data_IF_472344940039
#
_entry.id   IF_472344940039
#
_cell.length_a   1.000
_cell.length_b   1.000
_cell.length_c   1.000
_cell.angle_alpha   90.00
_cell.angle_beta   90.00
_cell.angle_gamma   90.00
#
_symmetry.space_group_name_H-M   'P 1'
#
loop_
_entity.id
_entity.type
_entity.pdbx_description
1 polymer ?
#
# COMPACT_ATOMS: atom_id res chain seq x y z
N UNK A 1 10.25 -58.90 11.07
CA UNK A 1 8.90 -59.95 12.08
C UNK A 1 8.06 -58.84 11.59
N UNK A 2 6.77 -59.56 11.42
CA UNK A 2 5.42 -58.99 10.62
C UNK A 2 4.70 -57.79 11.42
N UNK A 3 4.85 -57.75 12.91
CA UNK A 3 4.57 -57.10 13.98
C UNK A 3 5.57 -55.34 14.07
N UNK A 4 6.57 -55.44 13.57
CA UNK A 4 7.41 -54.41 12.88
C UNK A 4 7.08 -53.75 11.73
N UNK A 5 6.25 -54.57 10.82
CA UNK A 5 6.23 -53.95 9.63
C UNK A 5 4.36 -53.03 9.68
N UNK A 6 3.77 -53.57 10.40
CA UNK A 6 2.03 -53.22 10.99
C UNK A 6 2.84 -52.02 11.79
N UNK A 7 3.31 -51.50 12.22
CA UNK A 7 3.79 -50.92 13.19
C UNK A 7 4.56 -49.29 12.35
N UNK A 8 5.08 -49.55 11.69
CA UNK A 8 6.09 -48.77 10.49
C UNK A 8 5.06 -48.01 9.65
N UNK A 9 3.75 -49.19 9.24
CA UNK A 9 2.77 -48.75 8.38
C UNK A 9 1.57 -47.71 9.20
N UNK A 10 1.26 -47.81 10.05
CA UNK A 10 0.46 -47.21 10.82
C UNK A 10 0.67 -45.89 11.14
N UNK A 11 2.17 -45.69 11.47
CA UNK A 11 3.04 -44.38 11.76
C UNK A 11 3.23 -43.75 10.54
N UNK A 12 3.73 -44.26 9.16
CA UNK A 12 3.62 -43.59 7.72
C UNK A 12 2.39 -43.21 7.43
N UNK A 13 1.18 -43.79 7.68
CA UNK A 13 -0.75 -43.42 8.04
C UNK A 13 -0.86 -42.70 8.67
N UNK A 14 -0.70 -42.14 9.59
CA UNK A 14 -0.32 -40.98 10.61
C UNK A 14 0.46 -40.10 10.61
N UNK A 15 1.63 -40.22 9.84
CA UNK A 15 2.31 -39.14 9.31
C UNK A 15 1.40 -38.47 8.16
N UNK A 16 1.12 -38.71 7.49
CA UNK A 16 0.52 -38.51 6.03
C UNK A 16 -1.00 -37.96 6.43
N UNK A 17 -1.74 -38.57 7.44
CA UNK A 17 -2.64 -37.85 7.75
C UNK A 17 -2.64 -36.14 8.37
N UNK A 18 -1.42 -36.46 9.48
CA UNK A 18 -1.35 -35.27 10.22
C UNK A 18 -0.61 -34.12 8.84
N UNK A 19 0.53 -34.62 8.29
CA UNK A 19 0.95 -33.83 7.16
C UNK A 19 -0.70 -33.04 5.70
N UNK A 20 -1.00 -33.79 5.90
CA UNK A 20 -2.58 -33.88 5.01
C UNK A 20 -3.98 -32.90 5.77
N UNK A 21 -3.71 -33.21 7.47
CA UNK A 21 -4.47 -32.12 8.04
C UNK A 21 -3.89 -30.83 8.31
N UNK A 22 -2.61 -30.60 8.29
CA UNK A 22 -1.76 -29.47 8.63
C UNK A 22 -1.83 -28.44 7.38
N UNK A 23 -2.24 -29.35 5.93
CA UNK A 23 -2.05 -28.53 4.56
C UNK A 23 -3.49 -28.22 4.62
N UNK A 24 -4.51 -28.57 4.98
CA UNK A 24 -6.28 -28.33 4.90
C UNK A 24 -6.19 -27.29 6.22
N UNK A 25 -5.55 -27.17 6.80
CA UNK A 25 -5.73 -26.17 7.74
C UNK A 25 -5.02 -24.85 7.16
N UNK A 26 -3.81 -24.96 6.68
CA UNK A 26 -2.87 -23.84 5.80
C UNK A 26 -4.10 -23.50 4.65
N UNK A 27 -4.57 -24.39 3.86
CA UNK A 27 -5.54 -23.69 3.19
C UNK A 27 -6.71 -23.00 3.31
N UNK A 28 -7.54 -23.77 4.64
CA UNK A 28 -8.40 -23.18 4.99
C UNK A 28 -8.04 -21.58 5.55
N UNK A 29 -6.90 -21.54 6.51
CA UNK A 29 -6.62 -20.20 6.43
C UNK A 29 -6.01 -19.56 5.51
N UNK A 30 -5.29 -19.69 4.26
CA UNK A 30 -5.27 -19.40 3.04
C UNK A 30 -6.74 -18.60 2.63
N UNK A 31 -7.41 -18.95 2.85
CA UNK A 31 -9.04 -18.90 2.08
C UNK A 31 -9.63 -18.06 2.43
N UNK A 32 -9.07 -18.00 4.16
CA UNK A 32 -10.09 -17.42 5.03
C UNK A 32 -9.29 -15.72 4.90
N UNK A 33 -8.33 -16.20 4.77
CA UNK A 33 -7.10 -14.53 5.09
C UNK A 33 -7.59 -13.85 3.31
N UNK A 34 -8.00 -14.77 2.41
CA UNK A 34 -8.58 -13.65 0.97
C UNK A 34 -9.89 -13.00 1.23
N UNK A 35 -10.98 -13.87 2.25
CA UNK A 35 -12.03 -13.18 2.25
C UNK A 35 -12.19 -11.83 3.33
N UNK A 36 -11.27 -11.53 3.89
CA UNK A 36 -10.73 -10.46 5.10
C UNK A 36 -10.95 -9.58 4.21
N UNK A 37 -11.73 -8.84 4.42
CA UNK A 37 -12.10 -7.44 4.08
C UNK A 37 -10.84 -6.24 4.18
N UNK A 38 -10.34 -5.32 3.43
CA UNK A 38 -9.28 -4.29 4.01
C UNK A 38 -10.36 -2.81 4.59
N UNK A 39 -10.89 -2.48 5.47
CA UNK A 39 -11.70 -1.46 5.50
C UNK A 39 -10.56 -0.02 5.90
N UNK A 40 -10.42 0.69 5.12
CA UNK A 40 -9.82 2.06 5.02
C UNK A 40 -10.42 3.13 5.86
N UNK A 41 -10.50 3.82 6.66
CA UNK A 41 -10.97 4.80 6.71
C UNK A 41 -10.14 5.89 6.57
N UNK A 42 -10.70 6.94 5.98
CA UNK A 42 -10.59 8.36 5.50
C UNK A 42 -10.77 8.99 6.55
N UNK A 43 -10.21 10.79 6.29
CA UNK A 43 -10.31 11.79 7.43
C UNK A 43 -11.60 12.81 6.73
N UNK A 44 -12.54 12.21 6.16
CA UNK A 44 -13.56 12.73 5.53
C UNK A 44 -13.27 13.78 4.40
N UNK A 45 -13.85 14.79 4.04
CA UNK A 45 -14.14 16.00 2.89
C UNK A 45 -13.44 16.90 3.06
N UNK A 46 -12.80 17.48 2.46
CA UNK A 46 -12.15 18.65 2.45
C UNK A 46 -12.36 19.93 1.30
N UNK A 47 -12.77 20.97 2.08
CA UNK A 47 -13.35 21.85 0.57
C UNK A 47 -12.25 22.44 -0.36
N UNK A 48 -11.35 22.13 -0.17
CA UNK A 48 -9.83 22.20 -1.64
C UNK A 48 -9.69 21.29 -1.81
N UNK A 49 -8.35 21.34 -2.55
CA UNK A 49 -7.51 20.43 -3.07
C UNK A 49 -6.51 20.12 -1.77
N UNK A 50 -6.31 18.84 -1.62
CA UNK A 50 -5.42 18.02 -0.72
C UNK A 50 -4.11 18.72 -0.73
N UNK A 51 -3.57 18.54 -2.53
CA UNK A 51 -2.26 18.92 -2.95
C UNK A 51 -2.49 20.14 -4.05
N UNK A 52 -1.99 20.96 -4.43
CA UNK A 52 -1.89 21.80 -5.87
C UNK A 52 -0.37 21.93 -5.78
N UNK A 53 -0.07 22.03 -7.58
CA UNK A 53 1.31 22.15 -7.98
C UNK A 53 0.69 23.18 -8.54
N UNK A 54 1.89 24.37 -8.91
CA UNK A 54 0.97 25.72 -9.67
C UNK A 54 2.75 25.62 -10.62
N UNK A 55 2.47 25.86 -11.63
CA UNK A 55 3.86 25.54 -12.61
C UNK A 55 5.28 24.79 -11.84
N UNK A 56 5.35 24.09 -11.43
CA UNK A 56 6.40 23.36 -10.29
C UNK A 56 7.35 22.65 -10.84
N UNK A 57 8.70 23.33 -10.91
CA UNK A 57 10.03 22.92 -11.61
C UNK A 57 10.85 22.01 -10.37
N UNK A 58 11.85 20.86 -10.74
CA UNK A 58 12.24 20.26 -9.39
C UNK A 58 13.97 19.79 -10.13
N UNK A 59 14.91 20.41 -9.49
CA UNK A 59 16.33 20.04 -9.64
C UNK A 59 17.23 19.59 -8.40
N UNK A 60 17.97 18.75 -8.12
CA UNK A 60 19.11 18.36 -7.19
C UNK A 60 19.92 19.60 -6.90
N UNK A 61 20.50 19.79 -6.17
CA UNK A 61 21.77 20.69 -6.10
C UNK A 61 22.93 20.49 -7.08
N UNK A 62 23.39 21.26 -8.29
CA UNK A 62 24.08 20.60 -8.87
C UNK A 62 24.08 19.48 -10.38
N UNK A 63 22.60 19.14 -10.08
CA UNK A 63 22.02 18.05 -11.49
C UNK A 63 20.78 18.65 -12.15
N UNK A 64 20.81 18.04 -13.08
CA UNK A 64 19.82 17.99 -14.08
C UNK A 64 18.57 18.29 -13.84
N UNK A 65 17.51 19.01 -14.29
CA UNK A 65 15.84 18.96 -14.19
C UNK A 65 15.41 17.90 -14.12
N UNK A 66 14.67 17.33 -13.26
CA UNK A 66 14.11 16.46 -12.99
C UNK A 66 12.29 16.25 -13.54
N UNK A 67 11.87 17.48 -13.69
CA UNK A 67 10.33 17.89 -14.25
C UNK A 67 10.98 18.93 -14.45
N UNK A 68 9.94 20.00 -15.12
CA UNK A 68 9.72 21.63 -15.31
C UNK A 68 7.97 21.67 -15.78
N UNK A 69 7.84 23.12 -15.04
CA UNK A 69 6.29 23.25 -15.51
C UNK A 69 5.16 22.68 -15.00
N UNK A 70 5.07 22.06 -13.85
CA UNK A 70 4.34 21.07 -13.49
C UNK A 70 3.05 21.29 -13.27
N UNK A 71 1.84 21.65 -13.84
CA UNK A 71 0.68 21.83 -13.07
C UNK A 71 -0.18 20.25 -12.44
N UNK A 72 -0.65 20.51 -11.12
CA UNK A 72 -1.29 19.01 -10.61
C UNK A 72 -1.86 19.59 -9.57
N UNK A 73 -2.96 18.89 -9.51
CA UNK A 73 -4.27 19.09 -8.46
C UNK A 73 -4.43 17.68 -7.78
N UNK A 74 -4.63 17.43 -6.43
CA UNK A 74 -4.76 16.39 -5.96
C UNK A 74 -5.94 16.47 -4.86
N UNK A 75 -7.11 15.96 -4.61
CA UNK A 75 -8.73 16.01 -4.36
C UNK A 75 -8.94 14.65 -3.67
N UNK A 76 -10.05 14.41 -2.77
CA UNK A 76 -10.55 13.61 -2.07
C UNK A 76 -11.00 12.33 -2.98
N UNK A 77 -11.03 12.37 -4.40
CA UNK A 77 -11.64 11.24 -5.45
C UNK A 77 -10.69 11.32 -6.58
N UNK A 78 -9.22 11.98 -6.22
CA UNK A 78 -8.07 11.24 -6.92
C UNK A 78 -7.61 10.05 -6.88
N UNK A 79 -7.61 9.30 -8.04
CA UNK A 79 -6.91 8.00 -8.08
C UNK A 79 -5.67 8.26 -8.96
N UNK A 80 -4.52 8.84 -8.69
CA UNK A 80 -3.60 8.78 -9.76
C UNK A 80 -2.42 8.13 -9.88
N UNK A 81 -2.03 7.57 -10.54
CA UNK A 81 -0.47 6.52 -10.83
C UNK A 81 0.28 7.85 -11.40
N UNK A 82 1.47 7.48 -10.97
CA UNK A 82 2.42 7.95 -11.21
C UNK A 82 3.85 7.18 -11.87
N UNK A 83 3.75 7.09 -13.30
CA UNK A 83 4.33 5.98 -13.84
C UNK A 83 5.73 6.76 -14.35
N UNK A 84 6.81 5.60 -14.85
CA UNK A 84 8.13 6.42 -15.28
C UNK A 84 9.47 5.29 -15.12
N UNK A 85 10.33 5.64 -16.05
CA UNK A 85 11.11 4.59 -15.99
C UNK A 85 12.22 5.46 -14.12
N UNK A 86 13.37 4.42 -13.74
CA UNK A 86 13.93 4.22 -12.33
C UNK A 86 14.89 5.53 -12.44
N UNK A 87 14.66 6.33 -11.64
CA UNK A 87 15.37 7.49 -11.48
C UNK A 87 14.61 9.13 -12.42
N UNK A 88 13.53 9.13 -12.71
CA UNK A 88 12.82 9.75 -13.59
C UNK A 88 11.96 10.90 -12.53
N UNK A 89 11.93 10.43 -11.10
CA UNK A 89 11.87 11.32 -10.39
C UNK A 89 10.51 11.61 -9.94
N UNK A 90 9.70 10.30 -10.03
CA UNK A 90 9.01 9.77 -8.96
C UNK A 90 8.93 9.90 -7.69
N UNK A 91 9.76 9.36 -6.70
CA UNK A 91 10.37 9.10 -5.52
C UNK A 91 10.06 11.17 -5.13
N UNK A 92 10.89 11.57 -6.06
CA UNK A 92 10.86 13.06 -6.13
C UNK A 92 9.57 13.99 -5.74
N UNK A 93 8.55 13.92 -6.69
CA UNK A 93 7.48 13.95 -7.03
C UNK A 93 6.77 13.81 -5.52
N UNK A 94 6.61 12.49 -5.09
CA UNK A 94 6.11 11.86 -3.92
C UNK A 94 6.48 13.16 -2.81
N UNK A 95 7.96 13.32 -2.71
CA UNK A 95 8.89 13.90 -1.20
C UNK A 95 8.10 15.35 -1.55
N UNK A 96 7.74 15.94 -2.63
CA UNK A 96 7.48 17.42 -2.95
C UNK A 96 5.53 17.13 -2.32
N UNK A 97 5.31 16.21 -3.04
CA UNK A 97 3.42 15.90 -2.68
C UNK A 97 3.39 15.86 -0.79
N UNK A 98 4.33 15.17 -0.42
CA UNK A 98 4.18 15.29 1.31
C UNK A 98 4.80 16.15 1.98
N UNK A 99 5.70 17.05 1.25
CA UNK A 99 6.70 18.37 2.07
C UNK A 99 7.78 18.23 2.40
N UNK A 100 7.95 17.16 2.22
CA UNK A 100 9.82 16.33 2.85
C UNK A 100 10.79 17.55 1.68
N UNK A 101 10.39 17.83 0.06
CA UNK A 101 11.09 18.66 -0.42
C UNK A 101 10.59 19.82 -0.78
N UNK A 102 10.76 21.16 -1.19
CA UNK A 102 10.77 22.02 -1.47
C UNK A 102 10.94 21.98 -3.01
N UNK A 103 9.80 22.93 -3.53
CA UNK A 103 10.06 22.87 -5.35
C UNK A 103 11.88 23.68 -5.77
N UNK A 104 12.28 23.84 -6.63
CA UNK A 104 13.01 24.71 -6.96
C UNK A 104 12.44 25.47 -7.71
N UNK A 105 11.32 25.79 -8.23
CA UNK A 105 10.69 26.74 -8.96
C UNK A 105 9.00 26.71 -8.60
N UNK A 106 8.13 27.50 -8.94
CA UNK A 106 6.85 27.76 -9.17
C UNK A 106 6.37 27.56 -7.33
N UNK A 107 5.25 26.64 -6.85
CA UNK A 107 4.57 26.79 -5.88
C UNK A 107 4.05 25.94 -5.47
N UNK A 108 3.49 24.91 -4.02
CA UNK A 108 2.73 23.92 -3.71
C UNK A 108 2.10 24.57 -2.60
N UNK A 109 0.45 24.20 -2.80
CA UNK A 109 -0.26 24.57 -1.89
C UNK A 109 -0.37 23.81 -1.31
N UNK A 110 -0.39 23.17 0.11
CA UNK A 110 -1.46 22.06 0.80
C UNK A 110 -2.31 22.67 1.31
N UNK A 111 -3.41 21.85 1.98
CA UNK A 111 -4.10 21.91 2.95
C UNK A 111 -3.80 22.01 4.17
N UNK A 112 -4.04 22.63 5.08
CA UNK A 112 -3.68 22.81 6.41
C UNK A 112 -4.32 21.66 7.41
N UNK A 113 -5.22 21.35 6.85
CA UNK A 113 -6.28 20.50 7.30
C UNK A 113 -6.08 18.80 7.13
N UNK A 114 -5.56 18.76 5.95
CA UNK A 114 -4.77 17.50 5.10
C UNK A 114 -4.27 16.23 5.75
N UNK A 115 -4.05 15.68 5.93
CA UNK A 115 -3.55 14.33 7.02
C UNK A 115 -3.15 13.60 5.16
N UNK A 116 -1.92 13.54 4.90
CA UNK A 116 -1.12 12.99 4.05
C UNK A 116 -0.25 11.57 4.33
N UNK A 117 -0.44 10.54 4.28
CA UNK A 117 -0.03 9.36 5.20
C UNK A 117 0.87 8.21 3.33
N UNK A 118 1.81 8.16 3.81
CA UNK A 118 2.54 7.56 2.69
C UNK A 118 3.31 6.18 3.22
N UNK A 119 2.70 5.40 2.56
CA UNK A 119 3.23 3.70 2.80
C UNK A 119 3.96 3.31 1.36
N UNK A 120 5.28 2.82 1.85
CA UNK A 120 6.42 2.25 1.00
C UNK A 120 6.70 1.09 1.67
N UNK A 121 7.34 0.73 0.86
CA UNK A 121 7.44 -1.12 0.74
C UNK A 121 8.32 -1.19 2.05
N UNK A 122 8.91 -0.25 2.66
CA UNK A 122 9.52 -0.60 4.04
C UNK A 122 8.29 -0.67 5.17
N UNK A 123 7.18 -0.08 5.15
CA UNK A 123 6.16 0.20 6.27
C UNK A 123 6.16 -1.28 6.54
N UNK A 124 6.05 -2.44 5.94
CA UNK A 124 6.04 -3.61 6.53
C UNK A 124 6.88 -4.32 6.92
N UNK A 125 7.94 -3.70 6.32
CA UNK A 125 9.47 -4.09 6.93
C UNK A 125 10.24 -2.81 8.63
N UNK A 126 9.38 -2.48 8.74
CA UNK A 126 9.05 -1.67 9.45
C UNK A 126 8.46 -2.19 11.18
N UNK A 127 7.35 -2.94 11.01
CA UNK A 127 7.21 -3.85 11.96
C UNK A 127 8.29 -4.76 12.67
N UNK A 128 9.01 -4.43 13.23
CA UNK A 128 10.00 -4.95 14.62
C UNK A 128 9.36 -6.63 14.63
N UNK A 129 10.33 -7.33 13.83
CA UNK A 129 10.22 -9.02 14.21
C UNK A 129 9.77 -9.47 15.49
N UNK A 130 10.26 -8.63 16.13
CA UNK A 130 9.37 -9.55 17.74
C UNK A 130 8.51 -8.71 17.78
N UNK A 131 7.75 -8.08 17.69
CA UNK A 131 6.62 -7.45 18.24
C UNK A 131 5.31 -7.67 17.32
N UNK A 132 4.14 -8.04 18.00
CA UNK A 132 3.24 -8.37 17.59
C UNK A 132 2.48 -7.20 17.26
N UNK A 133 1.52 -7.27 16.24
CA UNK A 133 0.38 -6.02 15.45
C UNK A 133 -0.50 -4.92 16.54
N UNK A 134 -0.82 -5.76 17.82
CA UNK A 134 -1.08 -5.21 19.14
C UNK A 134 -0.02 -3.82 19.57
N UNK A 135 1.00 -4.64 19.71
CA UNK A 135 1.86 -3.69 20.47
C UNK A 135 2.56 -2.89 19.53
N UNK A 136 2.74 -3.06 18.27
CA UNK A 136 3.24 -2.12 16.88
C UNK A 136 2.04 -0.91 16.93
N UNK A 137 0.89 -1.14 17.31
CA UNK A 137 -0.17 -0.46 17.48
C UNK A 137 -0.31 0.84 18.60
N UNK A 138 -0.25 -0.23 19.74
CA UNK A 138 0.15 0.59 20.99
C UNK A 138 1.29 1.69 20.38
N UNK A 139 2.36 0.96 20.58
CA UNK A 139 3.84 2.46 20.51
C UNK A 139 3.35 3.13 19.36
N UNK A 140 2.84 2.86 18.29
CA UNK A 140 2.60 3.92 17.06
C UNK A 140 1.73 4.72 17.94
N UNK A 141 0.35 4.34 18.60
CA UNK A 141 -0.66 5.03 19.07
C UNK A 141 -1.08 4.85 20.33
N UNK A 142 0.02 5.44 21.08
CA UNK A 142 0.06 5.06 22.55
C UNK A 142 -1.44 5.88 23.52
N UNK A 143 -2.05 6.70 22.64
CA UNK A 143 -3.33 6.73 23.28
C UNK A 143 -3.20 7.40 24.92
N UNK A 144 -4.29 7.19 25.34
CA UNK A 144 -4.36 7.54 27.29
C UNK A 144 -3.94 6.19 28.37
N UNK A 145 -3.80 4.76 27.37
CA UNK A 145 -3.28 3.96 27.66
C UNK A 145 -4.67 2.79 28.64
N UNK A 146 -5.45 3.20 28.51
CA UNK A 146 -7.30 2.68 28.75
C UNK A 146 -6.98 1.65 28.03
N UNK A 147 -7.90 0.63 28.40
CA UNK A 147 -8.88 -0.71 28.34
C UNK A 147 -10.06 -0.19 26.88
N UNK A 148 -10.53 0.89 27.02
CA UNK A 148 -10.83 0.89 26.08
C UNK A 148 -10.22 1.88 24.46
N UNK A 149 -9.11 2.54 25.00
CA UNK A 149 -7.94 2.13 23.67
C UNK A 149 -7.59 1.40 23.27
N UNK A 150 -7.54 0.35 23.81
CA UNK A 150 -6.71 -0.99 23.16
C UNK A 150 -7.41 -1.72 22.43
N UNK A 151 -9.17 -1.33 23.04
CA UNK A 151 -10.03 -2.37 22.37
C UNK A 151 -10.52 -1.51 20.74
N UNK A 152 -9.98 -0.48 20.50
CA UNK A 152 -10.44 0.25 19.59
C UNK A 152 -9.08 -0.17 18.25
N UNK A 153 -8.24 0.00 18.83
CA UNK A 153 -7.23 -0.74 18.26
C UNK A 153 -7.39 -2.12 17.67
N UNK A 154 -7.57 -2.96 18.83
CA UNK A 154 -7.68 -4.44 18.22
C UNK A 154 -9.61 -4.51 17.33
N UNK A 155 -10.40 -3.80 17.60
CA UNK A 155 -11.67 -3.48 16.61
C UNK A 155 -11.07 -3.38 15.31
N UNK A 156 -10.39 -1.99 15.65
CA UNK A 156 -9.81 -1.39 13.91
C UNK A 156 -8.78 -2.53 13.36
N UNK A 157 -7.81 -3.14 13.88
CA UNK A 157 -7.05 -4.25 13.26
C UNK A 157 -8.06 -5.22 12.64
N UNK A 158 -8.83 -5.43 13.23
CA UNK A 158 -9.60 -6.28 12.71
C UNK A 158 -10.41 -6.18 11.63
N UNK A 159 -11.17 -4.97 11.89
CA UNK A 159 -11.53 -4.21 10.08
C UNK A 159 -10.62 -3.98 8.96
N UNK A 160 -9.49 -4.44 9.29
CA UNK A 160 -8.43 -4.26 8.39
C UNK A 160 -8.37 -5.68 7.69
N UNK A 161 -8.83 -6.51 8.56
CA UNK A 161 -8.83 -7.90 8.62
C UNK A 161 -7.55 -8.99 8.72
N UNK A 162 -7.02 -7.92 10.19
CA UNK A 162 -5.70 -8.84 11.05
C UNK A 162 -6.87 -9.89 12.02
N UNK A 163 -6.75 -10.55 11.74
CA UNK A 163 -7.64 -11.78 12.86
C UNK A 163 -7.10 -11.52 14.02
N UNK A 164 -8.28 -11.56 14.66
CA UNK A 164 -7.98 -11.84 16.64
C UNK A 164 -7.08 -12.01 17.34
N UNK A 165 -6.52 -13.93 16.23
CA UNK A 165 -5.77 -14.44 16.97
C UNK A 165 -4.15 -14.12 16.45
N UNK A 166 -4.44 -13.66 15.38
CA UNK A 166 -2.49 -12.67 14.91
C UNK A 166 -2.27 -11.41 15.27
N UNK A 167 -3.18 -10.95 16.41
CA UNK A 167 -2.86 -9.63 16.94
C UNK A 167 -1.86 -10.05 18.13
N UNK A 168 -1.80 -11.16 18.52
CA UNK A 168 -0.70 -11.51 19.32
C UNK A 168 0.35 -12.25 18.98
N UNK A 169 0.57 -12.40 17.50
CA UNK A 169 1.69 -13.36 17.10
C UNK A 169 2.41 -12.36 16.73
N UNK A 170 3.49 -12.58 16.84
CA UNK A 170 5.16 -11.58 16.87
C UNK A 170 5.14 -11.61 14.61
N UNK A 171 5.62 -10.86 14.67
CA UNK A 171 5.40 -10.45 13.13
C UNK A 171 6.36 -11.56 12.53
N UNK A 172 7.68 -11.80 13.17
CA UNK A 172 8.23 -12.95 12.33
C UNK A 172 7.67 -14.05 11.63
N UNK A 173 6.42 -14.74 12.41
CA UNK A 173 5.66 -15.39 11.76
C UNK A 173 4.25 -15.16 10.82
N UNK A 174 3.94 -14.04 10.59
CA UNK A 174 3.05 -13.49 9.49
C UNK A 174 3.42 -13.55 8.22
N UNK A 175 2.58 -13.69 7.66
CA UNK A 175 2.75 -14.07 6.03
C UNK A 175 3.26 -12.53 5.81
N UNK A 176 3.26 -12.27 4.28
CA UNK A 176 3.85 -10.81 3.67
C UNK A 176 2.36 -10.20 3.62
N UNK A 177 1.13 -10.69 3.01
CA UNK A 177 0.03 -10.00 3.47
C UNK A 177 -0.21 -10.10 4.51
N UNK A 178 -0.10 -10.46 5.95
CA UNK A 178 -0.83 -10.16 6.58
C UNK A 178 -0.02 -9.01 7.27
N UNK A 179 1.58 -9.09 7.59
CA UNK A 179 2.14 -7.72 7.39
C UNK A 179 1.84 -6.44 6.78
N UNK A 180 1.67 -6.61 5.52
CA UNK A 180 0.97 -5.34 4.55
C UNK A 180 -0.42 -4.95 5.18
N UNK A 181 -1.44 -5.89 5.87
CA UNK A 181 -2.83 -5.58 6.52
C UNK A 181 -2.54 -4.95 7.55
N UNK A 182 -0.83 -5.00 8.48
CA UNK A 182 -1.04 -4.19 9.83
C UNK A 182 -0.86 -2.80 9.61
N UNK A 183 0.26 -2.75 9.10
CA UNK A 183 0.56 -1.44 8.01
C UNK A 183 -0.17 -0.37 7.82
N UNK A 184 -1.24 -1.47 6.83
CA UNK A 184 -2.46 -0.25 5.97
C UNK A 184 -3.42 -0.35 7.56
N UNK A 185 -3.17 -1.17 8.19
CA UNK A 185 -4.31 -0.82 9.65
C UNK A 185 -3.72 0.65 10.58
N UNK A 186 -2.65 0.48 10.36
CA UNK A 186 -1.60 1.96 11.16
C UNK A 186 -1.99 3.17 10.47
N UNK A 187 -1.84 3.31 8.96
CA UNK A 187 -1.84 4.12 8.21
C UNK A 187 -4.01 4.57 7.90
N UNK A 188 -4.55 3.92 8.06
CA UNK A 188 -6.11 4.09 8.07
C UNK A 188 -6.32 4.57 9.78
N UNK A 189 -5.55 4.41 10.76
CA UNK A 189 -6.14 4.77 11.70
C UNK A 189 -6.20 6.15 12.13
N UNK A 190 -5.01 6.58 10.92
CA UNK A 190 -4.66 8.04 11.33
C UNK A 190 -5.68 8.72 11.05
N UNK A 191 -7.07 8.22 9.81
CA UNK A 191 -7.89 8.45 8.94
C UNK A 191 -7.33 9.63 7.96
N UNK A 192 -6.71 9.24 6.90
CA UNK A 192 -6.04 10.12 6.26
C UNK A 192 -7.24 10.55 5.28
N UNK A 193 -6.26 11.89 4.98
CA UNK A 193 -7.33 12.66 3.67
C UNK A 193 -6.60 12.20 2.19
N UNK A 194 -5.20 11.78 2.31
CA UNK A 194 -4.88 11.23 1.03
C UNK A 194 -3.81 10.23 1.30
N UNK A 195 -3.81 8.94 0.62
CA UNK A 195 -2.76 7.98 0.83
C UNK A 195 -1.94 8.17 -0.50
N UNK A 196 -0.36 8.16 -0.02
CA UNK A 196 0.53 7.74 -0.87
C UNK A 196 0.82 6.29 -1.31
N UNK A 197 0.83 5.55 -2.42
CA UNK A 197 1.38 3.94 -2.12
C UNK A 197 2.64 3.54 -2.95
N UNK A 198 3.58 3.44 -2.23
CA UNK A 198 4.67 3.20 -3.11
C UNK A 198 5.57 1.75 -3.25
N UNK A 199 4.86 1.97 -4.66
CA UNK A 199 5.06 -0.32 -4.95
C UNK A 199 4.71 -1.21 -3.93
N UNK A 200 3.33 -0.73 -3.68
CA UNK A 200 2.36 -1.30 -2.22
C UNK A 200 1.94 -2.93 -2.83
N UNK A 201 2.33 -3.27 -4.19
CA UNK A 201 2.03 -4.51 -4.67
C UNK A 201 3.20 -5.50 -4.23
N UNK A 202 4.55 -4.94 -4.18
CA UNK A 202 5.37 -6.03 -3.63
C UNK A 202 5.38 -7.25 -2.74
N UNK A 203 5.78 -7.69 -2.54
CA UNK A 203 5.63 -8.93 -2.21
C UNK A 203 4.29 -9.73 -1.62
N UNK A 204 3.17 -8.96 -1.89
CA UNK A 204 1.79 -9.46 -1.98
C UNK A 204 1.15 -10.88 -2.94
N UNK A 205 0.63 -11.81 -2.19
CA UNK A 205 0.04 -12.31 -3.10
C UNK A 205 -1.25 -11.84 -3.91
N UNK A 206 -1.66 -12.73 -5.00
CA UNK A 206 -2.61 -12.27 -6.08
C UNK A 206 -3.92 -12.04 -4.44
N UNK A 207 -4.57 -12.55 -3.88
CA UNK A 207 -5.47 -12.32 -2.98
C UNK A 207 -5.11 -11.14 -2.17
N UNK A 208 -4.03 -10.83 -1.62
CA UNK A 208 -4.18 -9.66 -0.75
C UNK A 208 -3.66 -8.39 -1.90
N UNK A 209 -3.07 -8.52 -2.81
CA UNK A 209 -3.30 -7.54 -4.13
C UNK A 209 -5.01 -6.92 -4.30
N UNK A 210 -6.03 -7.82 -4.71
CA UNK A 210 -6.87 -8.37 -4.72
C UNK A 210 -7.89 -7.25 -3.38
N UNK A 211 -7.99 -7.50 -2.58
CA UNK A 211 -8.03 -7.13 -1.28
C UNK A 211 -8.02 -5.47 -0.94
N UNK A 212 -6.79 -5.21 -1.40
CA UNK A 212 -5.81 -4.16 -1.50
C UNK A 212 -6.58 -3.08 -2.52
N UNK A 213 -6.89 -3.74 -4.07
CA UNK A 213 -7.38 -3.07 -5.02
C UNK A 213 -8.68 -2.68 -4.35
N UNK A 214 -9.43 -3.18 -4.30
CA UNK A 214 -10.47 -3.15 -3.22
C UNK A 214 -10.86 -2.13 -2.34
N UNK A 215 -10.06 -2.27 -1.36
CA UNK A 215 -9.93 -0.93 -0.62
C UNK A 215 -10.04 0.53 -0.81
N UNK A 216 -9.06 0.64 -2.11
CA UNK A 216 -8.20 1.64 -2.63
C UNK A 216 -10.03 2.22 -3.14
N UNK A 217 -10.62 1.50 -3.99
CA UNK A 217 -11.32 1.58 -4.71
C UNK A 217 -13.01 2.52 -3.48
N UNK A 218 -12.84 1.54 -2.45
CA UNK A 218 -13.88 2.08 -1.45
C UNK A 218 -13.22 3.21 -0.56
N UNK A 219 -11.96 3.27 -0.74
CA UNK A 219 -11.45 4.37 -0.19
C UNK A 219 -11.77 5.83 -0.22
N UNK A 220 -12.84 6.90 0.85
CA UNK A 220 -13.03 8.09 0.44
C UNK A 220 -11.87 9.51 0.59
N UNK A 221 -10.87 8.84 1.00
CA UNK A 221 -9.96 9.92 0.35
C UNK A 221 -9.18 9.62 -0.86
N UNK A 222 -8.22 10.62 -1.30
CA UNK A 222 -7.47 10.58 -2.55
C UNK A 222 -6.47 9.91 -2.06
N UNK A 223 -5.88 9.01 -3.38
CA UNK A 223 -4.97 8.12 -3.62
C UNK A 223 -3.96 8.94 -4.69
N UNK A 224 -2.26 8.43 -4.50
CA UNK A 224 -1.77 8.58 -5.43
C UNK A 224 -0.77 7.51 -5.19
N UNK A 225 -0.60 6.69 -6.27
CA UNK A 225 0.08 5.45 -6.52
C UNK A 225 1.54 5.76 -7.36
N UNK A 226 2.60 4.99 -6.94
CA UNK A 226 3.38 4.11 -7.60
C UNK A 226 3.72 3.09 -8.05
N UNK A 227 3.48 2.58 -8.67
CA UNK A 227 3.47 0.83 -9.16
C UNK A 227 3.70 0.75 -10.48
N UNK A 228 4.40 -0.53 -10.73
CA UNK A 228 4.53 -1.22 -12.47
C UNK A 228 3.54 -2.36 -12.55
N UNK A 229 2.99 -3.03 -11.45
CA UNK A 229 1.81 -3.59 -11.56
C UNK A 229 0.98 -2.96 -12.61
N UNK A 230 0.77 -3.50 -13.61
CA UNK A 230 -0.18 -3.15 -14.41
C UNK A 230 -1.33 -3.56 -14.61
N UNK A 231 -2.40 -4.91 -13.66
CA UNK A 231 -3.57 -5.27 -13.18
C UNK A 231 -3.67 -4.17 -12.07
N UNK A 232 -3.01 -3.86 -11.26
CA UNK A 232 -3.17 -2.87 -9.94
C UNK A 232 -3.70 -1.77 -10.51
N UNK A 233 -2.80 -1.39 -11.41
CA UNK A 233 -2.63 0.35 -12.07
C UNK A 233 -4.34 0.11 -12.80
N UNK A 234 -4.40 -1.14 -13.93
CA UNK A 234 -5.50 -0.91 -14.77
C UNK A 234 -7.15 -0.73 -13.36
N UNK A 235 -6.89 -1.19 -12.66
CA UNK A 235 -8.06 -0.83 -11.97
C UNK A 235 -8.32 0.04 -11.12
N UNK A 236 -7.42 0.23 -10.35
CA UNK A 236 -7.44 1.87 -9.17
C UNK A 236 -7.44 3.13 -9.76
N UNK A 237 -6.81 3.11 -10.99
CA UNK A 237 -6.29 4.31 -11.29
C UNK A 237 -7.20 4.88 -12.41
N UNK A 238 -7.64 6.15 -12.18
CA UNK A 238 -8.55 7.18 -12.85
C UNK A 238 -7.80 7.92 -13.63
N UNK A 239 -6.72 7.91 -13.28
CA UNK A 239 -5.77 9.39 -14.42
C UNK A 239 -4.12 8.62 -14.13
N UNK A 240 -3.57 8.94 -15.12
CA UNK A 240 -1.78 8.51 -15.36
C UNK A 240 -1.38 9.67 -15.27
N UNK A 241 0.02 10.32 -14.71
CA UNK A 241 0.79 10.64 -14.88
C UNK A 241 2.18 10.18 -15.27
N UNK A 242 2.60 10.80 -16.37
CA UNK A 242 4.32 9.92 -16.51
C UNK A 242 5.28 11.11 -16.59
N UNK A 243 6.24 10.77 -15.99
CA UNK A 243 7.35 11.24 -15.70
C UNK A 243 8.84 11.18 -16.61
N UNK A 244 8.90 11.58 -17.79
CA UNK A 244 10.06 10.75 -18.40
C UNK A 244 10.72 12.08 -19.62
N UNK A 245 11.73 12.31 -19.24
CA UNK A 245 13.34 13.26 -20.19
C UNK A 245 12.82 14.13 -19.77
N UNK A 246 12.69 14.74 -18.41
CA UNK A 246 11.93 15.70 -17.93
C UNK A 246 10.69 16.44 -17.84
N UNK A 247 9.77 15.87 -18.30
CA UNK A 247 8.50 16.15 -18.59
C UNK A 247 7.94 15.59 -18.11
N UNK A 248 6.14 16.44 -17.67
CA UNK A 248 5.66 15.33 -17.21
C UNK A 248 4.13 15.09 -17.72
N UNK A 249 3.84 13.89 -17.99
CA UNK A 249 2.71 14.25 -19.12
C UNK A 249 1.27 13.60 -18.39
N UNK A 250 0.18 14.26 -18.34
CA UNK A 250 -1.26 13.51 -18.13
C UNK A 250 -1.92 13.31 -18.89
N UNK A 251 -2.25 11.76 -18.77
CA UNK A 251 -3.16 10.95 -19.43
C UNK A 251 -3.97 10.55 -18.86
N UNK A 252 -5.29 10.16 -20.12
CA UNK A 252 -7.02 10.13 -19.18
C UNK A 252 -6.79 8.78 -18.27
N UNK A 253 -6.32 7.92 -19.00
CA UNK A 253 -6.34 6.27 -18.79
C UNK A 253 -4.79 5.54 -19.02
N UNK A 254 -4.89 4.42 -17.98
CA UNK A 254 -3.69 3.83 -18.47
C UNK A 254 -3.47 2.67 -19.94
N UNK A 255 -4.63 2.69 -20.38
CA UNK A 255 -4.93 2.22 -22.01
C UNK A 255 -4.16 3.03 -22.69
N UNK A 256 -4.20 4.92 -22.57
CA UNK A 256 -3.57 5.80 -23.10
C UNK A 256 -2.10 5.68 -23.12
N UNK A 257 -1.51 5.62 -22.00
CA UNK A 257 -0.29 5.02 -21.50
C UNK A 257 0.29 3.57 -22.91
N UNK A 258 -0.04 2.94 -22.41
CA UNK A 258 0.03 1.22 -23.43
C UNK A 258 0.05 1.76 -24.62
N UNK A 259 -0.87 2.89 -25.26
CA UNK A 259 -0.74 2.73 -26.88
C UNK A 259 0.39 4.02 -27.08
N UNK A 260 0.84 4.85 -26.21
CA UNK A 260 1.95 5.70 -26.55
C UNK A 260 3.12 4.66 -26.49
N UNK A 261 3.74 3.91 -25.51
CA UNK A 261 4.75 3.15 -25.12
C UNK A 261 4.91 1.91 -26.96
N UNK A 262 3.51 1.42 -26.80
CA UNK A 262 3.68 0.50 -28.21
C UNK A 262 4.07 1.82 -29.24
N UNK A 263 3.52 2.67 -29.71
CA UNK A 263 3.91 3.77 -30.90
C UNK A 263 5.03 3.91 -31.06
N UNK A 264 5.89 3.88 -29.51
CA UNK A 264 7.94 4.32 -29.41
C UNK A 264 8.77 2.98 -30.06
N UNK A 265 7.77 2.08 -29.33
CA UNK A 265 8.78 0.88 -29.35
C UNK A 265 8.63 0.22 -31.48
N UNK A 266 7.48 0.57 -31.81
CA UNK A 266 7.50 0.44 -33.30
C UNK A 266 8.07 1.87 -34.22
N UNK A 267 8.62 2.75 -33.49
CA UNK A 267 9.19 3.66 -34.10
C UNK A 267 10.75 3.76 -34.02
N UNK A 268 11.05 2.52 -33.08
CA UNK A 268 12.77 2.91 -32.59
C UNK A 268 13.49 1.61 -33.29
#
# INVERSE_FOLDING_TARGET
>A
SAINMMKKKELEAKKLELEAGDEANLMADLEEDAELALNLQAGGELRQNIVRFDGVSFAYPGGDELFADVDLSVDSKSRVVLLGENGQGKTTMVKIITGELEPTSGSVTRDRGARVCLVNQHHAEQLAYDKTPLAFMLDTFPGDGSYNHEQKLRSHLSGCGVLTELQNVPALALSGGQKSRVAMAAVSFQAPHLIILDEPTNNLDLESCEALAEAIENFKGGVVLVSHDQYFVERVAKEVIVIEDGAVKRLESFASYKKSIAKKLATA
#
